data_IF_288528304215
#
_entry.id   IF_288528304215
#
_cell.length_a   1.000
_cell.length_b   1.000
_cell.length_c   1.000
_cell.angle_alpha   90.00
_cell.angle_beta   90.00
_cell.angle_gamma   90.00
#
_symmetry.space_group_name_H-M   'P 1'
#
loop_
_entity.id
_entity.type
_entity.pdbx_description
1 polymer ?
#
# COMPACT_ATOMS: atom_id res chain seq x y z
N UNK A 1 7.96 30.25 -3.72
CA UNK A 1 7.72 29.34 -2.64
C UNK A 1 8.89 29.64 -1.48
N UNK A 2 8.27 30.07 -0.66
CA UNK A 2 9.50 30.35 0.25
C UNK A 2 9.64 29.06 1.45
N UNK A 3 11.14 28.66 2.22
CA UNK A 3 11.45 27.74 2.80
C UNK A 3 10.65 27.35 3.83
N UNK A 4 9.75 28.31 4.20
CA UNK A 4 9.45 28.06 5.44
C UNK A 4 7.88 27.49 5.37
N UNK A 5 7.22 28.31 3.61
CA UNK A 5 6.31 27.50 3.03
C UNK A 5 6.19 26.33 2.71
N UNK A 6 7.46 25.84 2.27
CA UNK A 6 7.77 24.19 1.60
C UNK A 6 8.14 23.53 2.98
N UNK A 7 8.16 24.17 4.14
CA UNK A 7 7.77 23.06 5.47
C UNK A 7 7.02 22.91 6.16
N UNK A 8 6.00 23.86 6.23
CA UNK A 8 4.54 23.86 6.45
C UNK A 8 3.14 23.05 5.22
N UNK A 9 4.03 22.94 4.22
CA UNK A 9 3.20 21.94 3.26
C UNK A 9 3.83 20.55 3.31
N UNK A 10 5.31 20.60 3.48
CA UNK A 10 6.08 18.99 3.59
C UNK A 10 4.98 18.40 5.17
N UNK A 11 4.63 19.24 6.19
CA UNK A 11 4.62 19.12 7.81
C UNK A 11 3.12 18.18 7.05
N UNK A 12 2.24 19.49 6.82
CA UNK A 12 0.92 19.02 6.31
C UNK A 12 0.96 18.06 6.09
N UNK A 13 1.36 17.62 4.72
CA UNK A 13 0.85 16.47 3.80
C UNK A 13 1.48 15.33 4.48
N UNK A 14 2.45 15.20 5.37
CA UNK A 14 3.37 13.93 6.06
C UNK A 14 1.99 13.76 7.22
N UNK A 15 1.15 14.85 7.74
CA UNK A 15 0.41 14.78 8.55
C UNK A 15 -1.07 13.89 8.39
N UNK A 16 -1.32 14.28 6.87
CA UNK A 16 -2.60 13.98 6.13
C UNK A 16 -1.92 12.36 5.84
N UNK A 17 -0.78 12.12 5.58
CA UNK A 17 -0.52 10.35 5.13
C UNK A 17 -0.52 9.93 6.59
N UNK A 18 0.10 10.42 7.50
CA UNK A 18 -0.16 9.29 8.86
C UNK A 18 -1.31 8.82 8.95
N UNK A 19 -2.50 10.32 9.20
CA UNK A 19 -4.28 9.98 9.40
C UNK A 19 -4.27 8.70 7.98
N UNK A 20 -4.24 9.00 6.79
CA UNK A 20 -4.92 8.03 5.98
C UNK A 20 -4.00 6.79 6.18
N UNK A 21 -2.49 6.31 6.92
CA UNK A 21 -2.31 5.18 7.26
C UNK A 21 -2.78 4.39 8.33
N UNK A 22 -3.47 5.22 9.07
CA UNK A 22 -4.19 5.27 10.48
C UNK A 22 -5.43 4.47 9.76
N UNK A 23 -6.45 5.37 9.29
CA UNK A 23 -7.72 4.78 8.56
C UNK A 23 -7.32 3.57 7.62
N UNK A 24 -6.32 3.53 7.18
CA UNK A 24 -6.14 1.84 6.13
C UNK A 24 -6.17 0.37 7.04
N UNK A 25 -4.92 1.00 8.61
CA UNK A 25 -5.46 0.16 9.26
C UNK A 25 -6.16 -0.71 10.13
N UNK A 26 -6.99 0.48 10.00
CA UNK A 26 -8.69 0.35 11.10
C UNK A 26 -9.56 -0.74 9.96
N UNK A 27 -9.64 0.10 8.49
CA UNK A 27 -10.06 -0.68 7.60
C UNK A 27 -9.91 -2.05 7.31
N UNK A 28 -8.49 -2.21 7.70
CA UNK A 28 -8.19 -4.20 7.61
C UNK A 28 -7.96 -4.52 8.80
N UNK A 29 -8.33 -4.34 9.76
CA UNK A 29 -8.63 -4.90 10.74
C UNK A 29 -10.18 -5.84 11.30
N UNK A 30 -10.96 -4.28 10.35
CA UNK A 30 -12.40 -4.71 9.89
C UNK A 30 -12.76 -6.36 8.78
N UNK A 31 -11.62 -5.64 8.11
CA UNK A 31 -11.37 -7.36 6.45
C UNK A 31 -10.99 -8.36 7.43
N UNK A 32 -10.13 -8.18 8.08
CA UNK A 32 -9.71 -9.73 8.76
C UNK A 32 -10.81 -10.36 9.57
N UNK A 33 -11.78 -9.54 10.33
CA UNK A 33 -13.23 -9.63 10.63
C UNK A 33 -13.97 -10.30 9.66
N UNK A 34 -14.41 -9.82 8.64
CA UNK A 34 -15.33 -10.21 7.90
C UNK A 34 -14.36 -11.30 7.55
N UNK A 35 -13.24 -11.79 6.91
CA UNK A 35 -12.76 -13.23 6.58
C UNK A 35 -12.92 -14.18 7.19
N UNK A 36 -12.73 -14.14 8.55
CA UNK A 36 -13.29 -14.77 10.01
C UNK A 36 -14.62 -15.44 9.76
N UNK A 37 -15.56 -14.50 9.61
CA UNK A 37 -16.99 -14.69 10.12
C UNK A 37 -17.41 -14.87 8.25
N UNK A 38 -16.38 -15.17 7.33
CA UNK A 38 -17.37 -15.26 6.09
C UNK A 38 -18.51 -14.64 5.72
N UNK A 39 -18.32 -13.24 6.06
CA UNK A 39 -19.35 -12.34 5.73
C UNK A 39 -17.98 -11.85 4.35
N UNK A 40 -19.00 -12.03 3.29
CA UNK A 40 -18.18 -11.83 2.23
C UNK A 40 -19.09 -10.02 1.35
N UNK A 41 -19.94 -10.07 1.83
CA UNK A 41 -20.45 -8.40 1.60
C UNK A 41 -19.87 -7.37 2.13
N UNK A 42 -19.85 -7.32 3.62
CA UNK A 42 -19.36 -6.46 4.31
C UNK A 42 -17.24 -6.76 3.25
N UNK A 43 -16.82 -7.91 3.18
CA UNK A 43 -15.74 -8.05 2.96
C UNK A 43 -15.22 -7.18 2.02
N UNK A 44 -16.12 -7.16 0.85
CA UNK A 44 -16.25 -6.53 -0.05
C UNK A 44 -16.14 -5.13 -0.12
N UNK A 45 -16.98 -4.35 0.62
CA UNK A 45 -17.36 -3.08 0.98
C UNK A 45 -16.06 -2.60 1.97
N UNK A 46 -15.05 -3.10 2.53
CA UNK A 46 -13.85 -3.11 3.44
C UNK A 46 -12.85 -2.98 2.32
N UNK A 47 -12.78 -3.94 0.83
CA UNK A 47 -12.00 -3.91 -0.05
C UNK A 47 -12.10 -2.68 -0.83
N UNK A 48 -13.20 -2.33 -1.17
CA UNK A 48 -13.50 -1.17 -1.77
C UNK A 48 -13.27 0.35 -1.14
N UNK A 49 -12.97 -0.05 0.52
CA UNK A 49 -12.68 1.16 1.16
C UNK A 49 -11.23 1.09 1.48
N UNK A 50 -10.53 0.34 1.23
CA UNK A 50 -9.34 -0.09 1.51
C UNK A 50 -8.55 0.62 0.25
N UNK A 51 -9.29 0.21 -1.12
CA UNK A 51 -8.59 1.02 -2.50
C UNK A 51 -8.73 2.14 -2.71
N UNK A 52 -10.20 2.79 -2.18
CA UNK A 52 -10.32 4.36 -1.90
C UNK A 52 -9.26 5.22 -0.87
N UNK A 53 -8.82 4.28 0.09
CA UNK A 53 -7.75 4.78 0.94
C UNK A 53 -6.58 4.95 0.45
N UNK A 54 -6.12 3.81 -0.25
CA UNK A 54 -4.59 3.79 -1.21
C UNK A 54 -4.74 4.41 -2.14
N UNK A 55 -5.32 4.76 -2.97
CA UNK A 55 -5.30 5.72 -4.15
C UNK A 55 -5.40 7.41 -3.47
N UNK A 56 -5.90 7.61 -2.08
CA UNK A 56 -5.88 9.06 -1.62
C UNK A 56 -3.99 8.93 -0.68
N UNK A 57 -3.45 7.49 -0.26
CA UNK A 57 -2.42 7.86 -0.13
C UNK A 57 -1.38 8.01 -1.22
N UNK A 58 -1.40 7.66 -2.36
CA UNK A 58 -0.54 7.59 -3.89
C UNK A 58 -0.43 9.14 -3.74
N UNK A 59 -2.00 9.62 -4.02
CA UNK A 59 -2.08 11.23 -4.22
C UNK A 59 -0.93 11.87 -3.61
N UNK A 60 -1.31 11.51 -1.92
CA UNK A 60 -0.54 12.38 -1.00
C UNK A 60 1.21 12.34 -1.24
N UNK A 61 1.37 10.78 -1.47
CA UNK A 61 2.69 10.22 -1.76
C UNK A 61 3.54 11.62 -3.35
N UNK A 62 2.97 11.54 -3.94
CA UNK A 62 2.95 12.31 -5.03
C UNK A 62 3.57 13.81 -5.09
N UNK A 63 2.14 14.31 -4.03
CA UNK A 63 2.13 15.70 -3.23
C UNK A 63 3.32 16.00 -3.00
N UNK A 64 3.95 14.68 -1.88
CA UNK A 64 4.98 14.76 -1.00
C UNK A 64 5.91 14.94 -1.76
N UNK A 65 6.57 14.10 -2.91
CA UNK A 65 7.78 14.26 -3.78
C UNK A 65 7.79 15.14 -4.36
N UNK A 66 6.08 15.77 -5.14
CA UNK A 66 6.54 17.11 -5.44
C UNK A 66 7.66 18.43 -5.25
N UNK A 67 6.52 18.40 -3.69
CA UNK A 67 7.22 19.22 -2.79
C UNK A 67 8.85 19.31 -2.42
N UNK A 68 9.24 17.88 -1.44
CA UNK A 68 10.48 17.83 -1.87
C UNK A 68 11.57 17.95 -3.14
N UNK A 69 10.91 17.60 -3.90
CA UNK A 69 12.02 18.28 -5.43
C UNK A 69 12.06 19.54 -5.19
N UNK A 70 11.21 20.21 -4.85
CA UNK A 70 10.98 22.05 -5.06
C UNK A 70 11.98 22.33 -3.68
N UNK A 71 12.08 21.72 -2.85
CA UNK A 71 13.06 21.66 -1.30
C UNK A 71 14.51 21.52 -1.69
N UNK A 72 14.51 20.25 -2.57
CA UNK A 72 15.95 19.80 -3.60
C UNK A 72 16.47 20.90 -4.20
N UNK A 73 15.87 22.14 -5.19
CA UNK A 73 16.25 22.75 -6.02
C UNK A 73 16.47 23.85 -5.13
N UNK A 74 15.84 24.30 -4.30
CA UNK A 74 15.94 25.77 -3.07
C UNK A 74 17.58 25.14 -2.55
N UNK A 75 17.98 24.11 -2.13
CA UNK A 75 18.62 23.72 -1.40
C UNK A 75 20.35 23.40 -1.86
N UNK A 76 20.09 23.50 -3.54
CA UNK A 76 20.94 22.84 -4.19
C UNK A 76 21.30 21.26 -4.11
N UNK A 77 20.56 20.79 -3.50
CA UNK A 77 20.74 19.19 -2.97
C UNK A 77 20.27 18.43 -4.61
N UNK A 78 20.74 17.33 -4.84
CA UNK A 78 20.06 15.97 -5.57
C UNK A 78 18.70 15.74 -5.06
N UNK A 79 17.87 15.12 -6.08
CA UNK A 79 16.56 14.49 -5.42
C UNK A 79 17.03 13.21 -5.06
N UNK A 80 18.05 12.79 -5.26
CA UNK A 80 18.60 11.41 -4.73
C UNK A 80 19.08 11.44 -3.35
N UNK A 81 19.18 12.68 -2.42
CA UNK A 81 19.35 13.09 -1.23
C UNK A 81 18.78 12.18 -0.44
N UNK A 82 19.25 12.19 0.93
CA UNK A 82 18.42 11.91 1.98
C UNK A 82 17.36 12.73 2.43
N UNK A 83 16.31 12.86 2.86
CA UNK A 83 15.33 13.64 3.43
C UNK A 83 16.13 14.26 4.61
N UNK A 84 16.85 13.62 5.25
CA UNK A 84 17.18 14.10 7.17
C UNK A 84 18.24 15.46 6.19
N UNK A 85 19.28 15.03 5.33
CA UNK A 85 20.36 15.81 4.74
C UNK A 85 19.80 17.39 4.43
N UNK A 86 18.69 16.75 3.25
CA UNK A 86 18.14 18.07 2.95
C UNK A 86 17.54 18.86 3.79
N UNK A 87 16.43 18.64 4.61
CA UNK A 87 15.83 19.33 5.67
C UNK A 87 16.79 20.16 6.67
N UNK A 88 18.40 19.26 7.18
CA UNK A 88 19.35 19.97 7.87
C UNK A 88 20.00 20.98 6.83
N UNK A 89 20.07 21.22 5.96
CA UNK A 89 20.54 21.90 5.21
C UNK A 89 19.25 23.35 4.92
N UNK A 90 18.21 23.12 4.77
CA UNK A 90 17.58 23.82 4.79
C UNK A 90 17.00 24.43 5.88
N UNK A 91 16.98 23.99 6.64
CA UNK A 91 16.35 24.47 8.33
C UNK A 91 17.54 24.14 9.19
N UNK A 92 18.23 23.83 9.11
CA UNK A 92 19.82 23.26 10.48
C UNK A 92 18.82 22.96 11.66
N UNK A 93 19.02 23.71 12.41
CA UNK A 93 18.54 23.15 13.93
C UNK A 93 17.43 22.96 13.91
N UNK A 94 16.34 23.89 13.22
CA UNK A 94 14.95 23.42 13.31
C UNK A 94 14.18 22.54 12.36
N UNK A 95 15.01 21.84 11.57
CA UNK A 95 15.04 20.79 10.71
C UNK A 95 14.34 19.59 11.64
N UNK A 96 14.29 19.59 13.02
CA UNK A 96 13.89 18.23 13.98
C UNK A 96 12.61 17.54 13.77
N UNK A 97 11.28 18.60 13.83
CA UNK A 97 10.33 18.41 13.75
C UNK A 97 9.79 17.96 12.71
N UNK A 98 10.02 18.27 11.45
CA UNK A 98 9.61 17.59 10.28
C UNK A 98 10.80 16.80 9.61
N UNK A 99 11.65 16.07 10.29
CA UNK A 99 12.57 15.07 10.48
C UNK A 99 11.35 13.98 11.49
N UNK A 100 11.16 13.82 11.97
CA UNK A 100 10.46 13.32 13.35
C UNK A 100 8.96 12.86 12.18
N UNK A 101 8.46 13.85 12.12
CA UNK A 101 7.07 13.10 11.44
C UNK A 101 7.51 12.58 9.97
N UNK A 102 8.30 12.70 9.66
CA UNK A 102 8.97 11.92 8.34
C UNK A 102 9.55 10.64 8.68
N UNK A 103 10.06 10.81 10.01
CA UNK A 103 10.22 9.15 10.17
C UNK A 103 8.94 8.67 10.49
N UNK A 104 7.55 9.16 11.39
CA UNK A 104 6.98 8.56 11.50
C UNK A 104 6.48 7.68 10.32
N UNK A 105 6.27 8.55 9.19
CA UNK A 105 5.60 8.63 7.51
C UNK A 105 6.11 7.25 7.33
N UNK A 106 7.83 6.97 7.50
CA UNK A 106 8.42 6.19 7.06
C UNK A 106 7.98 4.36 7.55
N UNK A 107 7.81 4.93 8.98
CA UNK A 107 8.09 3.52 9.84
C UNK A 107 6.19 2.70 9.58
N UNK A 108 5.11 3.95 9.31
CA UNK A 108 4.37 3.53 9.11
C UNK A 108 3.70 2.88 7.59
N UNK A 109 4.16 3.54 6.65
CA UNK A 109 4.40 3.27 5.49
C UNK A 109 5.08 1.57 5.46
N UNK A 110 6.07 1.52 6.06
CA UNK A 110 6.72 0.11 6.27
C UNK A 110 5.34 -0.75 7.10
N UNK A 111 5.27 -0.79 8.13
CA UNK A 111 3.90 -1.37 8.66
C UNK A 111 2.98 -1.61 7.98
N UNK A 112 2.49 -0.91 7.35
CA UNK A 112 1.59 -1.35 6.40
C UNK A 112 1.74 -2.03 5.25
N UNK A 113 2.90 -2.37 4.70
CA UNK A 113 3.51 -2.92 3.80
C UNK A 113 3.68 -4.07 4.25
N UNK A 114 4.18 -4.39 5.77
CA UNK A 114 4.51 -5.93 6.21
C UNK A 114 3.27 -6.36 6.39
N UNK A 115 2.28 -5.72 6.90
CA UNK A 115 0.93 -6.43 7.06
C UNK A 115 0.29 -6.77 5.64
N UNK A 116 0.33 -6.10 4.80
CA UNK A 116 -0.32 -6.81 3.37
C UNK A 116 0.61 -7.51 2.96
N UNK A 117 2.17 -7.92 3.34
CA UNK A 117 2.65 -8.82 2.89
C UNK A 117 1.76 -10.31 3.26
N UNK A 118 1.61 -10.01 4.88
CA UNK A 118 1.34 -10.97 5.68
C UNK A 118 0.14 -11.52 5.52
N UNK A 119 -0.78 -10.34 5.03
CA UNK A 119 -2.12 -11.19 4.23
C UNK A 119 -2.11 -11.61 3.57
N UNK A 120 -1.22 -11.58 2.22
CA UNK A 120 -1.23 -12.18 0.97
C UNK A 120 -0.92 -13.57 1.22
N UNK A 121 0.31 -13.91 1.86
CA UNK A 121 0.81 -14.80 2.18
C UNK A 121 -0.56 -15.71 3.07
N UNK A 122 -1.00 -15.26 3.74
CA UNK A 122 -2.47 -15.86 4.45
C UNK A 122 -3.39 -16.51 3.44
N UNK A 123 -3.39 -15.37 2.66
CA UNK A 123 -4.86 -15.72 1.97
C UNK A 123 -4.54 -17.01 0.51
N UNK A 124 -2.95 -16.81 0.34
CA UNK A 124 -1.88 -17.73 -0.88
C UNK A 124 -2.13 -19.18 -0.07
N UNK A 125 -1.74 -19.38 1.27
CA UNK A 125 -1.98 -20.33 2.07
C UNK A 125 -2.59 -20.93 1.90
N UNK A 126 -3.91 -20.39 2.48
CA UNK A 126 -5.72 -20.80 2.49
C UNK A 126 -5.91 -21.52 0.75
N UNK A 127 -5.65 -20.87 -0.06
CA UNK A 127 -6.31 -20.99 -1.76
C UNK A 127 -5.20 -22.44 -1.52
N UNK A 128 -4.28 -22.69 -1.93
CA UNK A 128 -3.41 -23.93 -1.64
C UNK A 128 -4.20 -24.68 -0.87
N UNK A 129 -4.02 -24.82 0.76
CA UNK A 129 -4.71 -25.75 1.30
C UNK A 129 -6.38 -26.24 0.73
N UNK A 130 -6.97 -25.30 0.07
CA UNK A 130 -8.12 -25.70 -0.29
C UNK A 130 -8.12 -26.39 -1.64
N UNK A 131 -7.14 -26.20 -2.44
CA UNK A 131 -6.93 -26.64 -3.84
C UNK A 131 -6.24 -28.05 -3.11
N UNK A 132 -5.74 -28.18 -2.53
CA UNK A 132 -4.66 -29.52 -2.09
C UNK A 132 -6.10 -30.36 -1.50
N UNK A 133 -7.05 -30.21 -0.99
CA UNK A 133 -8.17 -30.79 -0.01
C UNK A 133 -9.05 -31.11 -1.62
N UNK A 134 -9.35 -30.32 -2.62
CA UNK A 134 -10.25 -30.51 -3.51
C UNK A 134 -9.52 -31.34 -4.38
N UNK A 135 -8.27 -31.66 -4.57
CA UNK A 135 -7.21 -32.53 -5.65
C UNK A 135 -7.42 -33.88 -4.52
N UNK A 136 -7.44 -34.48 -3.38
CA UNK A 136 -7.89 -35.35 -2.57
C UNK A 136 -8.81 -35.88 -2.83
N UNK A 137 -10.11 -35.00 -2.37
CA UNK A 137 -11.54 -35.70 -2.70
C UNK A 137 -12.07 -35.55 -4.01
N UNK A 138 -11.74 -34.99 -4.92
CA UNK A 138 -12.19 -35.02 -6.34
C UNK A 138 -10.82 -35.02 -7.31
N UNK A 139 -10.03 -36.44 -7.51
CA UNK A 139 -9.13 -36.66 -8.12
C UNK A 139 -9.27 -36.32 -9.77
N UNK A 140 -10.34 -36.58 -10.13
CA UNK A 140 -10.72 -36.79 -11.68
C UNK A 140 -11.58 -35.58 -12.09
N UNK A 141 -10.89 -34.34 -11.58
CA UNK A 141 -11.58 -33.20 -12.30
C UNK A 141 -9.99 -32.28 -12.79
N UNK A 142 -9.12 -33.35 -13.48
CA UNK A 142 -8.49 -32.77 -14.68
C UNK A 142 -9.23 -33.70 -15.81
N UNK A 143 -10.62 -32.58 -15.87
CA UNK A 143 -11.10 -32.54 -17.71
C UNK A 143 -10.47 -31.18 -17.61
N UNK A 144 -9.46 -31.19 -18.64
CA UNK A 144 -9.56 -30.00 -19.56
C UNK A 144 -10.83 -29.75 -20.02
N UNK A 145 -11.34 -28.25 -19.49
CA UNK A 145 -12.23 -27.87 -20.41
C UNK A 145 -12.09 -27.36 -22.16
N UNK A 146 -12.35 -28.42 -22.56
CA UNK A 146 -12.47 -28.26 -24.05
C UNK A 146 -13.61 -26.79 -24.70
N UNK A 147 -12.79 -25.95 -25.24
CA UNK A 147 -13.76 -24.74 -26.00
C UNK A 147 -14.87 -26.09 -26.95
N UNK A 148 -15.71 -25.03 -27.95
CA UNK A 148 -16.22 -25.83 -28.66
C UNK A 148 -15.96 -26.02 -29.85
N UNK A 149 -14.31 -25.68 -29.85
CA UNK A 149 -13.43 -26.29 -31.15
C UNK A 149 -12.41 -27.17 -30.37
N UNK A 150 -12.37 -27.83 -29.34
CA UNK A 150 -11.71 -29.42 -29.34
C UNK A 150 -10.32 -28.53 -28.34
N UNK A 151 -9.52 -27.46 -28.12
CA UNK A 151 -8.86 -26.58 -27.80
C UNK A 151 -8.43 -27.49 -25.81
N UNK A 152 -7.76 -27.35 -25.54
CA UNK A 152 -7.11 -27.04 -24.04
C UNK A 152 -7.19 -25.58 -23.48
N UNK A 153 -7.98 -25.24 -23.03
CA UNK A 153 -7.87 -23.81 -22.31
C UNK A 153 -7.07 -23.57 -21.35
N UNK A 154 -6.11 -23.09 -20.59
CA UNK A 154 -5.44 -23.08 -19.89
C UNK A 154 -5.70 -21.69 -19.38
N UNK A 155 -6.41 -21.50 -18.98
CA UNK A 155 -7.19 -20.29 -18.41
C UNK A 155 -5.90 -19.68 -17.03
N UNK A 156 -4.98 -19.09 -17.40
CA UNK A 156 -4.15 -18.64 -16.60
C UNK A 156 -4.79 -16.91 -16.19
N UNK A 157 -6.09 -16.63 -15.86
CA UNK A 157 -5.87 -15.65 -15.33
C UNK A 157 -6.50 -15.68 -14.13
N UNK A 158 -5.24 -15.64 -13.48
CA UNK A 158 -5.66 -14.85 -12.01
C UNK A 158 -5.01 -13.56 -12.02
N UNK A 159 -5.72 -12.99 -12.37
CA UNK A 159 -5.61 -11.83 -12.11
C UNK A 159 -5.46 -10.69 -10.56
N UNK A 160 -4.13 -11.23 -10.05
CA UNK A 160 -3.69 -10.50 -9.08
C UNK A 160 -4.52 -9.45 -8.22
N UNK A 161 -5.34 -8.85 -7.87
CA UNK A 161 -6.24 -7.96 -6.81
C UNK A 161 -5.13 -7.83 -5.80
N UNK A 162 -3.89 -7.51 -5.70
CA UNK A 162 -2.88 -7.09 -5.17
C UNK A 162 -2.43 -5.73 -5.82
N UNK A 163 -2.71 -4.62 -4.86
CA UNK A 163 -1.73 -3.65 -4.92
C UNK A 163 -0.81 -3.68 -5.07
N UNK A 164 -0.15 -4.25 -6.65
CA UNK A 164 1.38 -3.89 -6.71
C UNK A 164 1.93 -2.80 -7.35
N UNK A 165 2.01 -1.64 -6.69
CA UNK A 165 2.38 -0.61 -7.69
C UNK A 165 3.05 0.55 -6.79
N UNK A 166 4.35 0.68 -6.02
CA UNK A 166 4.78 1.40 -5.65
C UNK A 166 4.39 1.63 -4.05
N UNK A 167 5.28 1.36 -3.50
CA UNK A 167 5.56 1.50 -1.79
C UNK A 167 6.83 1.65 -2.18
#
# INVERSE_FOLDING_TARGET
MELMEIEEQLGKIMTDEISLFSLYREEFGKMEIHVRNKDWVSLQRSTENMRAISEQISRKDNDRDGIYRALCEKTGSSPDDSFYSVAARAYGPESREICDIFRIVKNEARSLKVMNQSFEKFIRNRKNLISDIMEELVPDRKGSIYNRRGLASHDNSSSSLVLNKHL
#
